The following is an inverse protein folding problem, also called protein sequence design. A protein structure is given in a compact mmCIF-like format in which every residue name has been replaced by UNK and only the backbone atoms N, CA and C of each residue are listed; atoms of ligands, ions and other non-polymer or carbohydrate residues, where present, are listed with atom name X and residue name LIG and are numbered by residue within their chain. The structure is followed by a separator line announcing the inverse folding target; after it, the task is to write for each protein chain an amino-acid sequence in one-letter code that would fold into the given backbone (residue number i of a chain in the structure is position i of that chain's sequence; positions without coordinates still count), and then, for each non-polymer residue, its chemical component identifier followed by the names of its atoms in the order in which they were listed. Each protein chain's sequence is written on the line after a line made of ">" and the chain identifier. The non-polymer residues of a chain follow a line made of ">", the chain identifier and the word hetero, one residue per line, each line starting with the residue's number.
data_IF_175844226977
#
_entry.id   IF_175844226977
#
_cell.length_a   1.000
_cell.length_b   1.000
_cell.length_c   1.000
_cell.angle_alpha   90.00
_cell.angle_beta   90.00
_cell.angle_gamma   90.00
#
_symmetry.space_group_name_H-M   'P 1'
#
loop_
_entity.id
_entity.type
_entity.pdbx_description
1 polymer ?
#
# COMPACT_ATOMS: atom_id res chain seq x y z
N UNK A 1 -15.95 -13.88 0.85
CA UNK A 1 -15.62 -13.90 -0.58
C UNK A 1 -14.24 -13.57 -1.19
N UNK A 2 -13.86 -13.81 -2.75
CA UNK A 2 -13.10 -13.91 -3.27
C UNK A 2 -12.47 -12.98 -3.86
N UNK A 3 -10.51 -12.81 -3.40
CA UNK A 3 -10.21 -11.05 -3.86
C UNK A 3 -9.23 -11.14 -4.58
N UNK A 4 -9.92 -10.58 -5.85
CA UNK A 4 -8.80 -10.15 -6.65
C UNK A 4 -7.55 -9.24 -6.96
N UNK A 5 -6.66 -9.91 -7.75
CA UNK A 5 -5.29 -9.66 -7.55
C UNK A 5 -5.77 -8.18 -8.91
N UNK A 6 -4.97 -7.07 -8.86
CA UNK A 6 -5.02 -5.95 -9.41
C UNK A 6 -4.78 -6.34 -11.00
N UNK A 7 -4.08 -7.35 -11.43
CA UNK A 7 -4.22 -7.85 -12.68
C UNK A 7 -5.56 -8.95 -13.08
N UNK A 8 -5.97 -9.55 -12.26
CA UNK A 8 -7.65 -10.40 -12.26
C UNK A 8 -8.29 -9.21 -12.70
N UNK A 9 -8.38 -8.17 -12.04
CA UNK A 9 -9.39 -7.30 -11.71
C UNK A 9 -9.42 -6.57 -13.09
N UNK A 10 -8.12 -6.20 -13.75
CA UNK A 10 -7.84 -5.13 -15.03
C UNK A 10 -8.70 -6.35 -16.37
N UNK A 11 -8.61 -7.70 -16.07
CA UNK A 11 -9.35 -8.75 -16.87
C UNK A 11 -11.14 -8.76 -16.91
N UNK A 12 -10.91 -8.61 -15.49
CA UNK A 12 -12.60 -9.08 -14.92
C UNK A 12 -13.55 -7.71 -15.37
N UNK A 13 -13.18 -6.62 -15.35
CA UNK A 13 -13.46 -5.29 -15.51
C UNK A 13 -13.60 -4.94 -17.06
N UNK A 14 -13.20 -5.12 -17.91
CA UNK A 14 -13.05 -5.14 -19.20
C UNK A 14 -14.69 -5.82 -19.73
N UNK A 15 -14.49 -7.31 -18.64
CA UNK A 15 -15.59 -8.28 -19.21
C UNK A 15 -16.81 -7.33 -18.62
N UNK A 16 -16.85 -6.58 -17.23
CA UNK A 16 -18.36 -6.32 -16.81
C UNK A 16 -18.73 -5.20 -17.30
N UNK A 17 -17.81 -4.15 -17.72
CA UNK A 17 -18.34 -2.36 -18.08
C UNK A 17 -17.67 -2.55 -19.56
N UNK A 18 -17.23 -3.11 -20.36
CA UNK A 18 -16.37 -2.75 -21.53
C UNK A 18 -15.08 -2.03 -21.53
N UNK A 19 -14.65 -1.85 -22.99
CA UNK A 19 -13.15 -1.56 -23.10
C UNK A 19 -13.63 0.05 -23.25
N UNK A 20 -14.28 0.69 -22.43
CA UNK A 20 -14.45 2.59 -22.74
C UNK A 20 -13.65 3.05 -21.54
N UNK A 21 -12.77 4.03 -21.86
CA UNK A 21 -12.40 4.69 -20.54
C UNK A 21 -12.89 5.68 -19.39
N UNK A 22 -14.89 5.57 -19.87
CA UNK A 22 -15.69 6.35 -19.11
C UNK A 22 -15.92 5.41 -18.10
N UNK A 23 -15.52 3.90 -17.61
CA UNK A 23 -16.35 3.33 -16.76
C UNK A 23 -16.46 3.76 -15.72
N UNK A 24 -17.66 4.10 -15.32
CA UNK A 24 -17.65 4.16 -13.86
C UNK A 24 -17.43 3.36 -12.83
N UNK A 25 -16.34 3.91 -11.76
CA UNK A 25 -15.92 2.61 -10.77
C UNK A 25 -16.85 2.23 -9.88
N UNK A 26 -18.07 3.08 -9.65
CA UNK A 26 -18.90 2.63 -9.26
C UNK A 26 -20.14 1.73 -9.54
N UNK A 27 -20.21 1.85 -11.16
CA UNK A 27 -20.49 0.20 -11.83
C UNK A 27 -19.80 -0.71 -12.01
N UNK A 28 -18.72 -0.78 -12.08
CA UNK A 28 -17.15 -1.61 -11.79
C UNK A 28 -17.80 -2.57 -10.57
N UNK A 29 -17.86 -1.40 -9.84
CA UNK A 29 -17.97 -1.89 -7.84
C UNK A 29 -19.27 -2.42 -7.73
N UNK A 30 -20.46 -2.23 -8.36
CA UNK A 30 -21.90 -2.72 -7.75
C UNK A 30 -21.58 -3.95 -8.92
N UNK A 31 -21.26 -3.76 -10.37
CA UNK A 31 -21.46 -5.32 -10.60
C UNK A 31 -20.62 -6.30 -10.11
N UNK A 32 -19.19 -6.05 -9.93
CA UNK A 32 -17.96 -6.93 -9.18
C UNK A 32 -18.43 -7.76 -7.90
N UNK A 33 -19.51 -7.13 -6.69
CA UNK A 33 -20.40 -7.60 -5.82
C UNK A 33 -21.60 -8.50 -6.36
N UNK A 34 -22.11 -7.76 -7.28
CA UNK A 34 -23.64 -8.36 -7.95
C UNK A 34 -23.77 -9.18 -8.28
N UNK A 35 -22.80 -9.13 -9.25
CA UNK A 35 -22.90 -10.79 -10.07
C UNK A 35 -21.65 -11.31 -9.87
N UNK A 36 -20.62 -11.42 -10.04
CA UNK A 36 -19.45 -12.34 -9.28
C UNK A 36 -19.06 -12.53 -7.74
N UNK A 37 -20.02 -12.29 -6.96
CA UNK A 37 -19.39 -11.87 -5.44
C UNK A 37 -18.12 -11.69 -5.02
N UNK A 38 -17.40 -10.73 -5.86
CA UNK A 38 -15.84 -10.77 -5.85
C UNK A 38 -15.55 -9.04 -4.99
N UNK A 39 -14.52 -8.91 -4.34
CA UNK A 39 -14.41 -7.65 -3.99
C UNK A 39 -12.47 -7.22 -4.76
N UNK A 40 -12.25 -5.67 -4.65
CA UNK A 40 -11.26 -5.46 -4.82
C UNK A 40 -10.36 -6.13 -3.55
N UNK A 41 -9.26 -6.74 -3.79
CA UNK A 41 -8.31 -7.26 -2.77
C UNK A 41 -6.90 -7.40 -3.24
N UNK A 42 -6.16 -8.05 -2.61
CA UNK A 42 -4.48 -8.44 -2.60
C UNK A 42 -3.95 -9.33 -1.78
N UNK A 43 -3.83 -10.86 -2.36
CA UNK A 43 -3.15 -11.68 -1.89
C UNK A 43 -1.36 -11.47 -1.78
N UNK A 44 -1.41 -11.47 -0.15
CA UNK A 44 0.03 -11.86 0.13
C UNK A 44 0.43 -12.78 0.56
N UNK A 45 1.85 -13.14 0.57
CA UNK A 45 2.21 -13.79 1.52
C UNK A 45 2.44 -14.05 2.90
N UNK A 46 1.73 -14.64 3.55
CA UNK A 46 1.95 -13.93 4.95
C UNK A 46 2.77 -14.07 5.33
N UNK A 47 3.33 -15.25 5.16
CA UNK A 47 5.07 -15.86 5.73
C UNK A 47 6.02 -14.67 5.26
N UNK A 48 5.80 -13.71 4.29
CA UNK A 48 7.00 -12.52 3.68
C UNK A 48 6.32 -10.95 4.35
N UNK A 49 5.05 -11.08 4.61
CA UNK A 49 4.16 -10.00 4.50
C UNK A 49 3.24 -9.75 5.74
N UNK A 50 3.60 -8.92 6.44
CA UNK A 50 2.40 -8.39 7.56
C UNK A 50 2.21 -7.03 7.17
N UNK A 51 0.77 -7.30 7.40
CA UNK A 51 -0.50 -5.67 7.15
C UNK A 51 -0.16 -4.47 8.33
N UNK A 52 0.13 -3.47 8.07
CA UNK A 52 0.17 -2.38 8.67
C UNK A 52 -0.96 -1.48 8.47
N UNK A 53 -1.62 -1.87 7.64
CA UNK A 53 -2.72 -0.88 7.27
C UNK A 53 -3.48 -0.64 6.06
N UNK A 54 -4.73 -0.60 6.11
CA UNK A 54 -5.39 -0.49 4.78
C UNK A 54 -7.03 0.42 4.76
N UNK A 55 -7.67 0.75 3.60
CA UNK A 55 -8.34 1.58 3.33
C UNK A 55 -9.70 1.01 2.27
N UNK A 56 -10.75 0.67 2.23
CA UNK A 56 -11.84 0.44 2.02
C UNK A 56 -11.69 -1.42 1.91
N UNK A 57 -12.05 -1.76 0.47
CA UNK A 57 -11.77 -3.55 0.86
C UNK A 57 -10.52 -3.89 0.71
N UNK A 58 -9.28 -2.93 1.23
CA UNK A 58 -8.56 -4.01 1.49
C UNK A 58 -8.33 -3.57 2.99
N UNK A 59 -9.28 -2.83 3.98
CA UNK A 59 -8.81 -3.53 5.23
C UNK A 59 -9.36 -4.97 5.56
N UNK A 60 -7.99 -5.46 6.51
CA UNK A 60 -8.62 -6.50 7.47
C UNK A 60 -8.49 -6.67 8.43
N UNK A 61 -9.52 -7.39 9.08
CA UNK A 61 -9.87 -7.13 10.51
C UNK A 61 -10.15 -5.77 11.12
N UNK A 62 -10.19 -5.77 12.69
CA UNK A 62 -10.47 -4.69 12.78
C UNK A 62 -8.92 -3.35 13.24
N UNK A 63 -7.72 -4.51 12.88
CA UNK A 63 -6.50 -3.25 12.14
C UNK A 63 -6.86 -2.38 11.27
N UNK A 64 -7.36 -1.35 11.89
CA UNK A 64 -7.25 0.22 11.07
C UNK A 64 -8.50 0.44 9.96
N UNK A 65 -9.59 0.99 10.59
CA UNK A 65 -10.07 1.80 9.55
C UNK A 65 -10.36 2.92 9.47
N UNK A 66 -9.49 3.47 8.17
CA UNK A 66 -9.05 4.65 8.02
C UNK A 66 -10.43 5.02 7.28
N UNK A 67 -10.63 6.29 7.61
CA UNK A 67 -11.43 7.29 6.44
C UNK A 67 -10.85 8.49 5.62
N UNK A 68 -11.14 8.53 4.62
CA UNK A 68 -10.95 9.63 3.84
C UNK A 68 -10.11 10.72 4.65
N UNK A 69 -10.62 11.07 5.56
CA UNK A 69 -10.04 12.29 6.41
C UNK A 69 -8.59 11.76 7.88
N UNK A 70 -9.05 10.76 7.74
CA UNK A 70 -8.43 10.01 8.92
C UNK A 70 -7.74 8.93 9.14
N UNK A 71 -6.25 8.90 9.20
CA UNK A 71 -5.44 7.48 9.56
C UNK A 71 -6.52 7.01 10.90
N UNK A 72 -6.41 6.01 10.82
CA UNK A 72 -7.36 5.02 11.74
C UNK A 72 -6.52 5.39 13.31
N UNK A 73 -7.92 6.06 14.17
CA UNK A 73 -7.71 6.31 15.67
C UNK A 73 -7.15 4.89 16.30
N UNK A 74 -5.84 4.91 15.99
CA UNK A 74 -5.15 3.80 16.86
C UNK A 74 -5.30 2.42 16.59
N UNK A 75 -4.17 1.44 16.21
CA UNK A 75 -2.92 1.91 17.24
C UNK A 75 -1.96 1.89 16.59
N UNK A 76 -1.18 2.88 16.94
CA UNK A 76 0.58 2.70 16.14
C UNK A 76 1.80 2.03 16.81
N UNK A 77 0.91 1.05 18.11
CA UNK A 77 1.67 0.36 18.56
C UNK A 77 1.96 -1.04 17.73
N UNK A 78 1.12 -2.11 17.04
CA UNK A 78 1.73 -2.50 16.70
C UNK A 78 2.43 -2.33 15.43
N UNK A 79 2.40 -1.35 14.45
CA UNK A 79 2.59 -0.92 13.21
C UNK A 79 4.10 -0.44 13.62
N UNK A 80 4.29 0.43 14.90
CA UNK A 80 5.67 0.92 15.33
C UNK A 80 7.02 -0.15 15.57
N UNK A 81 6.17 -0.96 16.32
CA UNK A 81 7.01 -2.43 16.89
C UNK A 81 7.44 -3.10 15.34
N UNK A 82 6.46 -3.65 14.42
CA UNK A 82 7.08 -4.28 13.26
C UNK A 82 7.95 -3.27 12.41
N UNK A 83 7.34 -1.96 12.28
CA UNK A 83 8.47 -1.04 11.43
C UNK A 83 9.88 -0.85 12.25
N UNK A 84 10.25 -1.12 13.47
CA UNK A 84 11.05 -0.60 14.28
C UNK A 84 12.53 -2.00 13.98
N UNK A 85 11.48 -3.39 14.37
CA UNK A 85 11.76 -5.10 14.64
C UNK A 85 12.34 -5.39 13.30
N UNK A 86 12.64 -4.53 12.12
CA UNK A 86 12.57 -5.35 10.49
C UNK A 86 13.63 -4.46 10.19
N UNK A 87 14.81 -5.73 9.45
CA UNK A 87 15.55 -5.23 8.83
C UNK A 87 16.78 -4.76 9.83
N UNK A 88 16.94 -4.45 10.88
CA UNK A 88 17.88 -4.08 11.53
C UNK A 88 17.03 -2.43 11.80
N UNK A 89 15.81 -2.09 11.55
CA UNK A 89 15.41 -0.82 11.98
C UNK A 89 15.10 -0.18 10.48
N UNK A 90 15.30 -0.59 9.33
CA UNK A 90 15.67 -0.58 7.78
C UNK A 90 14.36 -1.16 6.77
N UNK A 91 13.29 -0.90 7.10
CA UNK A 91 11.77 -1.96 6.83
C UNK A 91 11.77 -1.61 5.47
N UNK A 92 11.28 -2.57 4.96
CA UNK A 92 10.97 -2.26 3.39
C UNK A 92 9.30 -2.40 3.62
N UNK A 93 8.32 -1.15 2.78
CA UNK A 93 7.18 -1.19 2.99
C UNK A 93 6.20 -1.32 1.77
N UNK A 94 5.39 -2.25 1.65
CA UNK A 94 5.10 -2.29 0.14
C UNK A 94 3.60 -1.85 0.40
N UNK A 95 3.46 -1.07 -0.32
CA UNK A 95 2.05 -0.26 -0.60
C UNK A 95 1.71 -0.54 -1.76
N UNK A 96 0.21 -1.58 -1.66
CA UNK A 96 -0.46 -1.92 -2.60
C UNK A 96 -1.87 -1.22 -2.77
N UNK A 97 -2.55 -0.67 -4.32
CA UNK A 97 -3.29 0.33 -4.95
C UNK A 97 -4.12 -0.50 -5.61
N UNK A 98 -5.20 -1.15 -5.49
CA UNK A 98 -6.02 -1.67 -6.22
C UNK A 98 -6.56 -1.09 -7.84
N UNK A 99 -6.70 0.21 -7.15
CA UNK A 99 -7.43 1.50 -8.51
C UNK A 99 -6.32 2.72 -8.58
N UNK A 100 -4.85 2.79 -8.81
CA UNK A 100 -3.98 3.03 -9.18
C UNK A 100 -3.61 2.71 -10.84
N UNK A 101 -3.15 3.58 -11.02
CA UNK A 101 -1.93 3.60 -12.46
C UNK A 101 -1.43 1.89 -12.10
N UNK A 102 -0.97 1.23 -13.38
CA UNK A 102 -0.35 -0.30 -13.06
C UNK A 102 1.20 0.35 -12.91
N UNK A 103 1.78 0.73 -13.12
CA UNK A 103 3.21 1.68 -12.84
C UNK A 103 3.38 1.89 -11.02
N UNK A 104 1.87 1.93 -10.67
CA UNK A 104 1.62 2.55 -8.63
C UNK A 104 0.45 2.01 -7.81
N UNK A 105 0.17 0.61 -9.15
CA UNK A 105 -0.26 -0.66 -7.92
C UNK A 105 0.66 -1.07 -7.28
N UNK A 106 2.19 -1.33 -7.10
CA UNK A 106 2.64 -1.84 -6.31
C UNK A 106 3.89 -0.98 -6.29
N UNK A 107 4.21 -0.23 -4.79
CA UNK A 107 5.17 0.46 -4.75
C UNK A 107 6.09 0.61 -3.59
N UNK A 108 7.44 -0.47 -3.39
CA UNK A 108 8.47 -1.16 -2.30
C UNK A 108 9.04 -0.08 -1.95
N UNK A 109 8.94 0.92 -0.28
CA UNK A 109 9.45 1.98 -0.01
C UNK A 109 10.10 1.02 1.16
N UNK A 110 11.66 1.58 0.90
CA UNK A 110 12.69 1.21 1.72
C UNK A 110 13.11 2.23 2.04
N UNK A 111 13.19 1.60 3.46
CA UNK A 111 14.53 2.72 4.82
C UNK A 111 15.94 2.62 4.21
N UNK A 112 16.79 3.39 4.10
CA UNK A 112 17.85 3.64 3.85
C UNK A 112 18.79 4.00 5.45
N UNK A 113 17.98 5.10 6.41
CA UNK A 113 18.20 5.16 7.38
C UNK A 113 17.20 4.59 8.73
N UNK A 114 17.41 4.30 9.72
CA UNK A 114 16.36 3.89 10.74
C UNK A 114 15.70 4.74 11.22
N UNK A 115 14.46 4.45 11.59
CA UNK A 115 13.70 5.10 11.91
C UNK A 115 13.63 6.07 13.04
N UNK A 116 13.85 7.47 13.08
CA UNK A 116 14.15 8.23 13.93
C UNK A 116 12.86 8.23 15.24
N UNK A 117 13.48 8.85 16.24
CA UNK A 117 12.22 8.66 17.51
C UNK A 117 11.45 9.69 17.01
N UNK A 118 9.89 9.33 16.93
CA UNK A 118 8.86 10.52 17.09
C UNK A 118 8.40 10.55 15.51
N UNK A 119 9.07 10.16 14.41
CA UNK A 119 8.83 9.62 13.21
C UNK A 119 7.69 9.17 13.33
N UNK A 120 6.05 9.52 12.96
CA UNK A 120 5.00 8.89 12.55
C UNK A 120 5.09 8.64 10.95
N UNK A 121 6.13 7.06 10.56
CA UNK A 121 6.03 6.88 8.99
C UNK A 121 5.07 6.56 8.81
N UNK A 122 4.16 6.04 9.18
CA UNK A 122 3.35 5.35 8.40
C UNK A 122 1.80 6.30 7.80
N UNK A 123 1.66 7.39 8.79
CA UNK A 123 0.99 8.89 8.78
C UNK A 123 1.72 9.52 8.07
N UNK A 124 3.02 9.86 7.41
CA UNK A 124 3.62 10.16 6.74
C UNK A 124 3.61 9.62 5.44
N UNK A 125 3.26 8.39 4.90
CA UNK A 125 3.34 7.43 4.06
C UNK A 125 1.72 7.41 3.46
N UNK A 126 0.53 7.52 4.47
CA UNK A 126 -1.02 6.92 4.29
C UNK A 126 -1.89 8.77 4.18
N UNK A 127 -0.70 9.43 5.05
CA UNK A 127 -2.12 10.69 4.95
C UNK A 127 -1.69 12.26 4.76
N UNK A 128 -0.51 12.28 5.06
CA UNK A 128 0.63 13.64 5.19
C UNK A 128 0.87 14.28 3.70
N UNK A 129 1.43 15.52 3.61
CA UNK A 129 1.58 16.13 2.82
C UNK A 129 2.68 16.84 2.92
N UNK A 130 3.39 16.83 3.78
CA UNK A 130 4.44 17.75 4.17
C UNK A 130 5.79 17.29 4.32
N UNK A 131 6.97 17.48 4.35
CA UNK A 131 8.49 17.01 4.55
C UNK A 131 8.41 16.79 6.19
N UNK A 132 8.90 15.22 6.19
CA UNK A 132 8.94 15.18 8.02
C UNK A 132 10.43 14.92 7.95
N UNK A 133 10.98 15.80 9.06
CA UNK A 133 12.35 15.14 9.50
C UNK A 133 12.40 13.62 9.36
N UNK A 134 13.81 12.93 8.85
CA UNK A 134 14.37 12.08 8.73
C UNK A 134 13.29 11.37 7.84
N UNK A 135 12.56 11.44 7.41
CA UNK A 135 11.83 10.76 6.34
C UNK A 135 12.26 11.84 4.09
N UNK A 136 12.98 12.00 4.22
CA UNK A 136 14.24 12.23 3.02
C UNK A 136 14.24 11.55 2.05
N UNK A 137 13.26 11.74 0.86
CA UNK A 137 13.52 11.01 -0.71
C UNK A 137 14.73 10.77 -0.78
N UNK A 138 15.61 9.76 -1.02
CA UNK A 138 16.98 9.39 -1.56
C UNK A 138 18.42 9.91 -0.56
N UNK A 139 17.57 10.29 0.80
CA UNK A 139 18.42 10.39 2.06
C UNK A 139 18.21 9.27 2.71
N UNK A 140 16.64 8.93 3.10
CA UNK A 140 16.21 8.63 4.49
C UNK A 140 15.31 7.00 3.67
N UNK A 141 14.94 7.27 2.18
CA UNK A 141 14.27 6.43 1.80
C UNK A 141 14.42 6.56 -0.03
N UNK A 142 14.54 4.99 -0.51
CA UNK A 142 13.86 5.03 -1.77
C UNK A 142 12.59 4.65 -2.17
N UNK A 143 12.22 4.05 -3.43
CA UNK A 143 10.59 3.54 -4.29
C UNK A 143 11.20 2.63 -5.34
N UNK A 144 10.76 1.33 -5.23
CA UNK A 144 11.16 0.67 -6.26
C UNK A 144 9.72 0.28 -6.87
N UNK A 145 9.94 -0.78 -7.88
CA UNK A 145 8.46 -1.14 -8.85
C UNK A 145 8.45 -2.40 -8.23
N UNK A 146 9.41 -3.65 -7.80
CA UNK A 146 9.72 -4.39 -7.20
C UNK A 146 10.21 -5.24 -6.00
N UNK A 147 10.04 -5.97 -5.25
CA UNK A 147 10.57 -6.49 -4.10
C UNK A 147 12.29 -6.41 -4.13
N UNK A 148 12.69 -7.33 -4.95
CA UNK A 148 14.18 -7.70 -5.35
C UNK A 148 14.77 -6.33 -5.72
N UNK A 149 14.25 -5.66 -5.92
CA UNK A 149 14.96 -4.47 -6.79
C UNK A 149 15.02 -3.39 -5.11
N UNK A 150 14.27 -3.70 -4.21
CA UNK A 150 13.76 -3.19 -3.05
C UNK A 150 15.28 -3.60 -2.09
N UNK A 151 15.19 -4.32 -2.08
CA UNK A 151 16.42 -5.66 -1.36
C UNK A 151 17.76 -5.26 -2.11
N UNK A 152 17.76 -5.34 -3.31
CA UNK A 152 19.27 -5.22 -3.91
C UNK A 152 19.50 -3.69 -3.76
N UNK A 153 18.32 -3.02 -3.45
CA UNK A 153 18.59 -1.34 -4.10
C UNK A 153 19.23 -1.29 -5.35
N UNK A 154 18.67 -1.56 -6.37
CA UNK A 154 18.63 -1.53 -7.69
C UNK A 154 17.05 -0.86 -8.42
N UNK A 155 17.61 -0.12 -9.60
CA UNK A 155 16.67 0.66 -10.54
C UNK A 155 15.26 1.43 -9.19
N UNK A 156 15.92 1.87 -8.42
CA UNK A 156 15.23 2.94 -7.48
C UNK A 156 14.61 4.09 -8.99
N UNK A 157 12.91 3.94 -8.13
CA UNK A 157 12.32 5.51 -8.67
C UNK A 157 13.08 6.70 -8.74
N UNK A 158 12.52 7.26 -10.18
CA UNK A 158 13.02 8.73 -10.08
C UNK A 158 11.87 9.74 -9.81
N UNK A 159 12.44 10.95 -9.47
CA UNK A 159 11.43 12.26 -9.68
C UNK A 159 11.95 12.73 -10.57
N UNK A 160 10.41 13.28 -11.05
CA UNK A 160 10.55 14.36 -12.46
C UNK A 160 11.98 15.89 -11.50
N UNK A 161 12.51 16.34 -12.32
CA UNK A 161 14.05 17.22 -12.34
C UNK A 161 14.08 16.85 -11.17
N UNK A 162 14.12 15.33 -10.38
CA UNK A 162 15.43 15.01 -8.97
C UNK A 162 14.56 15.62 -8.06
N UNK A 163 13.51 15.98 -7.99
CA UNK A 163 12.41 16.42 -6.46
C UNK A 163 11.84 15.84 -6.17
N UNK A 164 11.33 15.30 -5.06
CA UNK A 164 10.27 14.88 -5.00
C UNK A 164 8.81 15.68 -4.17
N UNK A 165 8.17 15.86 -4.60
CA UNK A 165 6.86 16.54 -4.41
C UNK A 165 6.25 16.10 -3.17
N UNK A 166 7.08 16.49 -1.85
CA UNK A 166 6.39 15.97 -0.74
C UNK A 166 5.19 16.72 -0.28
N UNK A 167 4.36 17.87 -1.09
CA UNK A 167 2.99 18.79 -1.21
C UNK A 167 2.01 17.74 -1.92
N UNK A 168 2.47 16.53 -2.88
CA UNK A 168 1.39 15.69 -3.23
C UNK A 168 1.18 14.30 -2.48
N UNK A 169 1.94 14.38 -1.14
CA UNK A 169 1.50 12.88 -0.53
C UNK A 169 2.25 11.71 -1.03
N UNK A 170 2.78 11.10 -0.13
CA UNK A 170 3.44 9.88 -0.66
C UNK A 170 2.43 8.83 -1.83
N UNK A 171 3.05 8.39 -2.79
CA UNK A 171 5.11 8.25 -3.63
C UNK A 171 5.13 9.94 -4.00
N UNK A 172 4.60 10.88 -3.84
CA UNK A 172 4.96 12.50 -4.47
C UNK A 172 3.78 12.33 -5.81
N UNK A 173 5.17 12.94 -6.68
CA UNK A 173 4.93 13.00 -8.22
C UNK A 173 5.76 12.15 -8.92
N UNK A 174 6.25 11.12 -8.23
CA UNK A 174 7.44 10.75 -8.76
C UNK A 174 6.93 8.78 -9.20
N UNK A 175 7.77 8.33 -10.27
CA UNK A 175 7.51 6.95 -11.49
C UNK A 175 8.80 6.51 -11.71
N UNK A 176 8.40 4.81 -11.43
CA UNK A 176 9.28 4.37 -12.27
C UNK A 176 10.51 5.36 -13.54
N UNK A 177 9.65 6.02 -14.41
CA UNK A 177 10.52 5.95 -15.62
C UNK A 177 10.74 7.65 -15.15
N UNK A 178 10.37 8.58 -14.19
CA UNK A 178 11.70 9.65 -13.40
C UNK A 178 10.26 10.51 -14.40
N UNK A 179 9.30 10.10 -15.20
CA UNK A 179 7.78 11.10 -15.55
C UNK A 179 7.38 11.85 -14.40
N UNK A 180 6.69 13.00 -14.37
CA UNK A 180 5.56 13.19 -13.12
C UNK A 180 4.31 12.50 -13.80
N UNK A 181 4.10 12.01 -12.61
CA UNK A 181 2.79 11.32 -12.78
C UNK A 181 1.35 11.56 -11.48
N UNK A 182 0.69 12.40 -12.00
CA UNK A 182 0.33 13.30 -11.10
C UNK A 182 -1.34 11.83 -10.59
N UNK A 183 -1.85 12.84 -9.17
CA UNK A 183 -3.25 11.85 -8.68
C UNK A 183 -2.68 9.91 -8.12
N UNK A 184 -1.48 10.01 -8.06
CA UNK A 184 -1.20 8.56 -7.55
C UNK A 184 -0.92 8.76 -5.72
N UNK A 185 -1.69 9.38 -5.42
CA UNK A 185 -1.18 9.71 -3.71
C UNK A 185 -1.77 8.79 -3.38
N UNK A 186 -1.48 8.61 -1.83
CA UNK A 186 -2.41 7.08 -1.09
C UNK A 186 -3.46 8.18 -0.10
N UNK A 187 -3.34 8.91 0.34
CA UNK A 187 -4.22 10.27 0.88
C UNK A 187 -5.48 9.90 0.01
N UNK A 188 -5.72 10.14 -1.18
CA UNK A 188 -7.09 10.25 -1.89
C UNK A 188 -7.15 9.01 -3.06
N UNK A 189 -6.40 8.13 -2.46
CA UNK A 189 -6.43 6.55 -3.76
C UNK A 189 -7.60 6.12 -2.81
N UNK A 190 -8.37 4.72 -3.16
CA UNK A 190 -9.29 4.17 -2.40
C UNK A 190 -8.59 2.69 -2.67
N UNK A 191 -8.86 1.83 -2.06
CA UNK A 191 -8.44 0.20 -2.08
C UNK A 191 -7.02 0.01 -2.23
N UNK A 192 -6.35 0.69 -0.82
CA UNK A 192 -4.76 1.10 -0.39
C UNK A 192 -4.55 0.36 0.52
N UNK A 193 -3.40 -0.15 0.28
CA UNK A 193 -3.08 -0.80 1.90
C UNK A 193 -0.97 -0.68 2.15
N UNK A 194 -0.94 -0.86 3.35
CA UNK A 194 0.26 -1.08 3.49
C UNK A 194 0.79 -2.41 4.32
N UNK A 195 1.75 -3.17 3.82
CA UNK A 195 2.38 -4.09 4.49
C UNK A 195 3.89 -3.80 4.90
N UNK A 196 4.57 -4.64 5.72
CA UNK A 196 5.80 -4.81 5.75
C UNK A 196 6.26 -5.56 5.94
N UNK A 197 7.83 -5.55 5.36
CA UNK A 197 8.36 -7.29 4.63
C UNK A 197 9.37 -7.56 6.35
N UNK A 198 8.34 -9.29 6.66
CA UNK A 198 9.06 -9.78 7.37
C UNK A 198 10.46 -10.63 7.57
N UNK A 199 11.48 -10.69 7.78
CA UNK A 199 13.20 -11.20 7.81
C UNK A 199 12.27 -12.24 8.95
N UNK A 200 12.16 -13.51 8.48
CA UNK A 200 11.43 -14.85 9.51
C UNK A 200 10.63 -14.40 10.36
N UNK A 201 9.51 -14.45 10.24
CA UNK A 201 8.38 -14.67 11.01
C UNK A 201 8.25 -15.23 12.50
N UNK A 202 8.78 -14.88 13.69
CA UNK A 202 8.44 -15.22 14.86
C UNK A 202 6.74 -15.92 14.71
N UNK A 203 5.34 -15.53 14.22
CA UNK A 203 4.17 -15.43 14.28
C UNK A 203 3.96 -16.93 13.60
N UNK A 204 4.33 -17.82 14.45
CA UNK A 204 2.55 -19.40 13.60
C UNK A 204 2.15 -18.55 14.00
N UNK A 205 1.42 -19.19 12.60
CA UNK A 205 0.20 -18.63 11.79
C UNK A 205 -0.81 -18.83 13.09
N UNK A 206 -1.56 -17.49 13.89
CA UNK A 206 -2.98 -18.04 14.35
C UNK A 206 -3.36 -18.77 13.73
N UNK A 207 -4.14 -20.09 14.06
CA UNK A 207 -4.92 -20.87 13.36
C UNK A 207 -6.19 -20.35 12.94
N UNK A 208 -6.55 -20.02 11.82
CA UNK A 208 -7.78 -19.48 11.27
C UNK A 208 -8.76 -20.24 12.03
N UNK A 209 -8.89 -19.77 12.85
CA UNK A 209 -10.50 -20.06 13.86
C UNK A 209 -11.53 -19.49 12.74
N UNK A 210 -12.19 -21.03 12.34
CA UNK A 210 -13.67 -20.30 11.40
C UNK A 210 -14.58 -19.37 12.32
N UNK A 211 -14.80 -18.29 12.43
CA UNK A 211 -15.90 -17.51 13.00
C UNK A 211 -17.39 -18.15 12.20
N UNK A 212 -17.88 -19.17 13.75
CA UNK A 212 -18.88 -19.88 13.16
C UNK A 212 -20.28 -19.32 12.20
N UNK A 213 -20.71 -20.17 11.36
CA UNK A 213 -22.07 -19.96 10.88
C UNK A 213 -22.66 -19.22 11.73
N UNK A 214 -23.53 -18.47 11.26
CA UNK A 214 -25.10 -18.60 12.12
C UNK A 214 -26.06 -18.64 11.54
N UNK A 215 -26.32 -19.05 12.25
CA UNK A 215 -27.71 -20.57 11.87
C UNK A 215 -28.88 -19.24 12.13
#
# INVERSE_FOLDING_TARGET
>A
EDRLSASKLTQISKILVGEDNFNCRDAERAMMHRQRSVAFGYEHDRTQWAQLWGRDELVVGTIGTGTRANAPAFGPISAAILLNNTNNGLPIIHRVCATCLPTHQHIYYKRLTPIPEGLDLLQDLAVWRVQSTGNIWQVDFNMFSTYDDAVAGTNPWMCSGNSYSYSAGFPGDCSPSGARVSYQSTRYRRNVAFFVATTNNPFTAIPSTAVGSYD
#
